data_IF_682211538376
#
_entry.id   IF_682211538376
#
_cell.length_a   1.000
_cell.length_b   1.000
_cell.length_c   1.000
_cell.angle_alpha   90.00
_cell.angle_beta   90.00
_cell.angle_gamma   90.00
#
_symmetry.space_group_name_H-M   'P 1'
#
loop_
_entity.id
_entity.type
_entity.pdbx_description
1 polymer ?
#
# COMPACT_ATOMS: atom_id res chain seq x y z
N UNK A 1 -3.75 0.43 -7.13
CA UNK A 1 -2.82 0.72 -5.92
C UNK A 1 -2.24 -1.15 -5.89
N UNK A 2 -1.57 -1.23 -5.97
CA UNK A 2 -0.85 -2.89 -5.84
C UNK A 2 -1.07 -3.91 -4.61
N UNK A 3 -0.99 -4.94 -4.33
CA UNK A 3 -1.45 -5.65 -3.29
C UNK A 3 -0.41 -5.80 -2.72
N UNK A 4 -0.32 -7.01 -2.04
CA UNK A 4 1.13 -7.48 -0.81
C UNK A 4 0.59 -8.03 0.03
N UNK A 5 0.50 -6.96 1.36
CA UNK A 5 0.95 -5.87 1.29
C UNK A 5 2.54 -5.68 1.44
N UNK A 6 3.28 -4.43 1.00
CA UNK A 6 4.57 -4.81 0.55
C UNK A 6 5.31 -4.75 -0.11
N UNK A 7 4.47 -4.99 -1.50
CA UNK A 7 4.79 -4.63 -2.65
C UNK A 7 4.56 -3.43 -3.24
N UNK A 8 5.91 -3.25 -4.33
CA UNK A 8 6.38 -2.36 -4.97
C UNK A 8 5.34 -1.99 -6.21
N UNK A 9 4.89 -0.34 -5.97
CA UNK A 9 4.08 0.08 -7.04
C UNK A 9 4.99 -0.59 -8.85
N UNK A 10 5.98 -0.71 -8.47
CA UNK A 10 6.56 -0.79 -10.13
C UNK A 10 6.25 -2.25 -10.37
N UNK A 11 5.84 -3.14 -9.62
CA UNK A 11 4.69 -4.39 -10.30
C UNK A 11 4.04 -3.83 -11.24
N UNK A 12 3.64 -2.70 -11.01
CA UNK A 12 2.07 -2.16 -11.94
C UNK A 12 2.47 -1.63 -13.28
N UNK A 13 3.78 -1.14 -13.14
CA UNK A 13 4.24 -0.42 -13.94
C UNK A 13 4.08 -0.70 -15.62
N UNK A 14 4.13 -1.95 -15.74
CA UNK A 14 3.69 -3.01 -16.98
C UNK A 14 2.17 -2.43 -17.57
N UNK A 15 1.65 -2.88 -16.56
CA UNK A 15 0.01 -2.71 -16.44
C UNK A 15 -0.42 -1.48 -17.26
N UNK A 16 -0.37 -0.38 -16.52
CA UNK A 16 0.07 0.97 -16.39
C UNK A 16 0.37 1.30 -18.13
N UNK A 17 1.66 1.10 -18.57
CA UNK A 17 1.47 1.10 -19.95
C UNK A 17 0.34 0.71 -20.65
N UNK A 18 0.59 -0.47 -20.57
CA UNK A 18 -0.95 -1.23 -21.61
C UNK A 18 -1.90 -0.42 -21.24
N UNK A 19 -2.35 -0.13 -19.86
CA UNK A 19 -3.63 0.69 -20.12
C UNK A 19 -3.88 1.70 -20.26
N UNK A 20 -2.99 2.65 -20.84
CA UNK A 20 -2.52 3.83 -20.96
C UNK A 20 -2.61 3.85 -22.73
N UNK A 21 -1.75 2.75 -23.23
CA UNK A 21 -2.25 2.73 -24.87
C UNK A 21 -3.59 2.38 -25.30
N UNK A 22 -4.04 1.44 -24.56
CA UNK A 22 -5.73 0.57 -24.43
C UNK A 22 -6.37 2.18 -25.00
N UNK A 23 -6.35 2.85 -23.92
CA UNK A 23 -6.92 3.95 -23.63
C UNK A 23 -6.42 5.74 -24.73
N UNK A 24 -6.02 4.77 -25.90
CA UNK A 24 -5.00 5.90 -26.65
C UNK A 24 -4.52 7.27 -26.10
N UNK A 25 -3.95 7.12 -25.24
CA UNK A 25 -3.48 8.48 -24.49
C UNK A 25 -4.70 8.97 -23.73
N UNK A 26 -5.40 9.05 -23.45
CA UNK A 26 -6.48 9.91 -23.48
C UNK A 26 -6.69 10.08 -21.33
N UNK A 27 -5.70 9.30 -20.86
CA UNK A 27 -5.94 9.67 -19.25
C UNK A 27 -4.92 8.78 -18.64
N UNK A 28 -4.59 9.50 -17.70
CA UNK A 28 -3.07 9.70 -16.84
C UNK A 28 -2.93 8.38 -16.01
N UNK A 29 -2.32 8.07 -16.09
CA UNK A 29 -2.87 7.09 -15.09
C UNK A 29 -1.22 6.91 -14.34
N UNK A 30 -1.92 7.29 -13.27
CA UNK A 30 -0.81 7.36 -11.45
C UNK A 30 -0.55 6.07 -11.12
N UNK A 31 0.19 5.74 -10.00
CA UNK A 31 0.36 4.41 -9.09
C UNK A 31 1.78 4.88 -8.12
N UNK A 32 1.52 4.69 -6.91
CA UNK A 32 2.65 5.10 -5.68
C UNK A 32 2.86 3.80 -4.87
N UNK A 33 3.91 4.25 -4.32
CA UNK A 33 4.57 3.27 -3.58
C UNK A 33 3.75 3.84 -2.04
N UNK A 34 3.41 3.04 -1.09
CA UNK A 34 2.85 3.24 0.25
C UNK A 34 4.20 3.95 1.04
N UNK A 35 3.45 4.38 1.82
CA UNK A 35 4.61 4.99 3.18
C UNK A 35 4.79 3.49 3.67
N UNK A 36 6.63 3.24 4.07
CA UNK A 36 7.30 1.84 4.33
C UNK A 36 7.30 1.12 3.17
N UNK A 37 6.95 1.15 1.98
CA UNK A 37 7.33 0.53 1.06
C UNK A 37 8.05 0.87 -0.05
N UNK A 38 9.03 0.23 -0.66
CA UNK A 38 9.36 0.66 -2.50
C UNK A 38 10.39 1.70 -2.41
N UNK A 39 10.26 2.41 -3.20
CA UNK A 39 10.99 3.46 -3.69
C UNK A 39 10.48 4.88 -2.02
N UNK A 40 9.26 4.55 -1.56
CA UNK A 40 9.18 5.44 -0.51
C UNK A 40 9.89 5.54 0.39
N UNK A 41 9.30 5.64 2.08
CA UNK A 41 10.40 5.76 2.93
C UNK A 41 10.47 3.79 3.09
N UNK A 42 10.79 2.99 2.20
CA UNK A 42 10.94 1.66 2.64
C UNK A 42 11.16 1.46 3.85
N UNK A 43 10.78 0.39 4.85
CA UNK A 43 10.78 -0.08 6.34
C UNK A 43 11.91 -1.29 6.32
N UNK A 44 12.73 -0.69 6.51
CA UNK A 44 14.04 -1.94 6.86
C UNK A 44 14.29 -2.50 7.76
N UNK A 45 14.60 -3.43 8.30
CA UNK A 45 15.03 -3.79 9.59
C UNK A 45 16.34 -4.59 9.67
N UNK A 46 17.15 -4.02 9.35
CA UNK A 46 19.02 -3.94 9.20
C UNK A 46 19.34 -4.83 10.83
N UNK A 47 18.27 -4.46 11.67
CA UNK A 47 18.84 -4.85 12.95
C UNK A 47 18.34 -6.80 13.06
N UNK A 48 17.62 -6.87 12.66
CA UNK A 48 17.15 -8.19 12.17
C UNK A 48 17.84 -9.10 11.04
N UNK A 49 18.79 -8.44 10.08
CA UNK A 49 19.92 -8.91 8.96
C UNK A 49 18.91 -9.24 7.65
N UNK A 50 17.53 -9.30 7.99
CA UNK A 50 16.22 -9.70 7.50
C UNK A 50 16.40 -9.28 6.02
N UNK A 51 17.45 -8.37 5.42
CA UNK A 51 17.81 -7.36 3.90
C UNK A 51 18.62 -7.04 3.62
N UNK A 52 19.46 -8.00 4.39
CA UNK A 52 21.07 -7.99 4.35
C UNK A 52 21.40 -9.42 4.04
N UNK A 53 22.65 -9.47 3.29
CA UNK A 53 23.30 -10.70 2.59
C UNK A 53 23.55 -11.67 3.70
N UNK A 54 23.59 -10.93 5.20
CA UNK A 54 24.09 -12.27 6.41
C UNK A 54 22.22 -12.74 6.95
N UNK A 55 21.32 -12.27 6.37
CA UNK A 55 20.33 -13.00 6.94
C UNK A 55 20.04 -14.75 6.10
N UNK A 56 19.90 -15.90 7.38
CA UNK A 56 19.76 -16.99 6.99
C UNK A 56 18.62 -17.61 5.34
N UNK A 57 17.93 -16.94 5.65
CA UNK A 57 16.72 -16.49 4.55
C UNK A 57 16.35 -15.45 3.85
N UNK A 58 17.38 -14.88 2.97
CA UNK A 58 17.23 -13.64 2.00
C UNK A 58 16.28 -12.89 2.82
N UNK A 59 15.68 -12.14 1.84
CA UNK A 59 14.91 -10.77 2.10
C UNK A 59 13.75 -11.10 3.31
N UNK A 60 13.42 -12.49 3.91
CA UNK A 60 12.45 -12.34 4.38
C UNK A 60 12.01 -12.60 6.32
N UNK A 61 11.34 -11.60 6.90
CA UNK A 61 11.58 -11.72 8.32
C UNK A 61 11.27 -12.74 8.96
N UNK A 62 11.56 -13.50 9.86
CA UNK A 62 11.32 -14.53 10.74
C UNK A 62 10.28 -13.84 12.06
N UNK A 63 9.39 -14.54 12.29
CA UNK A 63 8.03 -14.09 13.76
C UNK A 63 9.22 -13.44 14.74
N UNK A 64 10.26 -14.44 15.04
CA UNK A 64 11.28 -14.40 15.95
C UNK A 64 11.86 -12.73 15.76
N UNK A 65 12.10 -11.93 14.76
CA UNK A 65 12.54 -11.11 14.30
C UNK A 65 11.37 -9.90 14.46
N UNK A 66 10.40 -10.34 14.80
CA UNK A 66 9.41 -8.85 14.72
C UNK A 66 9.62 -8.04 15.60
N UNK A 67 9.39 -8.70 17.02
CA UNK A 67 9.70 -7.59 18.31
C UNK A 67 10.99 -6.78 18.21
N UNK A 68 12.12 -7.38 17.35
CA UNK A 68 12.99 -6.71 17.51
C UNK A 68 12.99 -5.41 16.08
N UNK A 69 13.00 -5.95 15.24
CA UNK A 69 12.44 -4.85 14.24
C UNK A 69 11.53 -3.70 14.34
N UNK A 70 10.44 -4.32 15.13
CA UNK A 70 9.60 -3.40 15.93
C UNK A 70 9.78 -1.94 16.50
N UNK A 71 10.85 -2.23 17.24
CA UNK A 71 11.68 -1.82 17.95
C UNK A 71 12.60 -0.89 17.36
N UNK A 72 13.38 -0.88 16.23
CA UNK A 72 14.14 -0.73 15.87
C UNK A 72 13.70 1.00 15.25
N UNK A 73 12.64 0.14 14.15
CA UNK A 73 11.14 1.00 13.92
C UNK A 73 10.97 2.15 14.36
N UNK A 74 10.22 1.98 15.55
CA UNK A 74 9.93 2.67 16.56
C UNK A 74 10.40 3.85 16.87
N UNK A 75 11.85 3.09 17.35
CA UNK A 75 12.90 4.21 17.72
C UNK A 75 13.01 5.39 16.55
N UNK A 76 12.96 4.70 15.19
CA UNK A 76 13.27 5.47 13.83
C UNK A 76 12.27 6.52 13.32
N UNK A 77 11.23 6.13 13.69
CA UNK A 77 10.19 7.13 12.89
C UNK A 77 8.85 6.91 13.89
N UNK A 78 8.99 6.93 15.25
CA UNK A 78 8.01 6.99 16.80
C UNK A 78 7.46 6.18 16.23
N UNK A 79 5.39 6.62 16.62
CA UNK A 79 4.65 5.99 16.25
C UNK A 79 4.21 5.09 15.05
N UNK A 80 4.20 3.56 15.06
CA UNK A 80 4.46 2.89 13.88
C UNK A 80 2.79 2.89 13.15
N UNK A 81 1.97 3.83 14.05
CA UNK A 81 0.90 3.58 13.16
C UNK A 81 0.86 4.85 12.55
N UNK A 82 1.57 5.19 12.11
CA UNK A 82 1.94 5.87 10.90
C UNK A 82 2.04 5.44 9.97
N UNK A 83 2.60 4.24 9.43
CA UNK A 83 2.76 3.48 8.66
C UNK A 83 1.43 2.18 8.42
N UNK A 84 0.51 2.86 8.56
CA UNK A 84 -1.37 2.39 8.73
C UNK A 84 -2.02 2.11 7.40
N UNK A 85 -2.63 0.93 7.02
CA UNK A 85 -3.47 1.48 5.99
C UNK A 85 -4.31 3.04 6.01
N UNK A 86 -5.12 2.95 7.43
CA UNK A 86 -5.27 4.50 7.43
C UNK A 86 -4.14 5.96 6.58
N UNK A 87 -3.35 5.64 7.04
CA UNK A 87 -2.42 6.66 6.95
C UNK A 87 -1.72 6.37 5.46
N UNK A 88 -1.88 5.31 4.37
CA UNK A 88 -1.78 5.43 3.16
C UNK A 88 -2.65 5.41 2.37
N UNK A 89 -4.01 5.82 3.24
CA UNK A 89 -5.64 5.98 2.39
C UNK A 89 -5.66 7.29 1.96
N UNK A 90 -4.50 7.94 3.52
CA UNK A 90 -4.80 9.42 3.62
C UNK A 90 -3.84 9.93 2.55
N UNK A 91 -2.49 9.38 2.69
CA UNK A 91 -1.81 9.98 1.69
C UNK A 91 -2.21 10.27 -0.02
N UNK A 92 -3.19 9.03 -0.23
CA UNK A 92 -3.67 8.40 -1.65
C UNK A 92 -4.79 9.77 -1.60
N UNK A 93 -5.42 9.93 -0.90
CA UNK A 93 -6.66 10.95 -1.01
C UNK A 93 -5.66 12.85 -0.95
N UNK A 94 -4.84 12.65 -0.16
CA UNK A 94 -4.01 14.07 -0.42
C UNK A 94 -3.03 14.37 -1.36
N UNK A 95 -2.79 13.14 -2.40
CA UNK A 95 -2.40 13.51 -3.21
C UNK A 95 -3.55 13.37 -4.56
N UNK A 96 -5.05 12.84 -4.78
CA UNK A 96 -5.58 12.83 -5.63
C UNK A 96 -6.29 14.35 -5.38
N UNK A 97 -6.78 14.61 -4.34
CA UNK A 97 -6.89 16.53 -4.35
C UNK A 97 -6.22 17.66 -4.16
N UNK A 98 -4.21 17.17 -4.13
CA UNK A 98 -3.71 18.08 -4.61
C UNK A 98 -3.36 18.06 -6.24
N UNK A 99 -3.39 16.87 -6.97
CA UNK A 99 -2.50 16.63 -7.96
C UNK A 99 -4.27 16.33 -8.98
N UNK A 100 -5.26 16.44 -8.75
CA UNK A 100 -6.65 15.98 -9.52
C UNK A 100 -6.39 17.45 -10.62
N UNK A 101 -6.97 17.18 -11.93
CA UNK A 101 -7.16 18.34 -12.83
C UNK A 101 -8.33 18.28 -12.94
N UNK A 102 -9.49 18.19 -11.71
CA UNK A 102 -10.73 18.47 -12.49
C UNK A 102 -11.65 17.41 -12.92
N UNK A 103 -10.90 16.58 -13.58
CA UNK A 103 -10.97 15.24 -14.33
C UNK A 103 -11.86 14.00 -13.58
N UNK A 104 -12.61 13.40 -14.13
CA UNK A 104 -12.72 11.53 -13.56
C UNK A 104 -12.24 11.26 -12.68
N UNK A 105 -11.81 11.03 -11.39
CA UNK A 105 -10.64 9.98 -11.08
C UNK A 105 -11.49 9.21 -10.70
N UNK A 106 -10.69 7.87 -11.23
CA UNK A 106 -11.09 6.43 -11.22
C UNK A 106 -9.87 5.66 -10.45
N UNK A 107 -10.15 4.90 -8.98
CA UNK A 107 -8.96 4.49 -8.05
C UNK A 107 -9.18 2.58 -8.16
N UNK A 108 -8.15 2.53 -8.72
CA UNK A 108 -8.50 0.54 -8.93
C UNK A 108 -7.10 0.14 -7.91
N UNK A 109 -8.04 -1.14 -6.94
CA UNK A 109 -7.17 -1.63 -6.28
C UNK A 109 -7.00 -3.39 -6.58
N UNK A 110 -5.92 -4.13 -6.48
CA UNK A 110 -5.88 -5.35 -6.70
C UNK A 110 -5.25 -5.96 -5.03
N UNK A 111 -5.76 -7.30 -4.93
CA UNK A 111 -5.05 -8.06 -3.67
C UNK A 111 -5.42 -7.09 -2.55
N UNK A 112 -4.67 -7.28 -1.49
CA UNK A 112 -4.47 -6.04 -0.30
C UNK A 112 -4.57 -4.69 -1.09
N UNK A 113 -4.31 -4.41 -1.94
CA UNK A 113 -4.91 -3.07 -2.41
C UNK A 113 -6.19 -2.78 -2.58
N UNK A 114 -7.25 -3.60 -2.28
CA UNK A 114 -8.12 -3.51 -2.26
C UNK A 114 -9.16 -2.82 -1.10
N UNK A 115 -8.52 -3.26 0.21
CA UNK A 115 -8.62 -2.83 1.14
C UNK A 115 -8.06 -1.89 1.64
N UNK A 116 -6.83 -1.07 0.87
CA UNK A 116 -7.01 0.12 1.40
C UNK A 116 -8.01 0.86 0.32
N UNK A 117 -8.39 0.62 -0.91
CA UNK A 117 -9.08 1.19 -1.42
C UNK A 117 -10.70 1.55 -0.69
N UNK A 118 -11.15 0.26 -0.43
CA UNK A 118 -11.77 0.81 0.81
C UNK A 118 -12.27 0.90 1.99
N UNK A 119 -10.49 1.82 2.44
CA UNK A 119 -10.34 2.37 3.27
C UNK A 119 -11.30 3.86 2.59
N UNK A 120 -10.09 4.12 1.35
CA UNK A 120 -10.09 5.33 0.45
C UNK A 120 -11.44 5.75 0.23
N UNK A 121 -12.45 4.83 0.31
CA UNK A 121 -13.64 4.79 0.26
C UNK A 121 -14.25 5.45 1.44
N UNK A 122 -14.44 4.95 2.86
CA UNK A 122 -14.36 5.45 4.26
C UNK A 122 -14.16 7.31 4.26
N UNK A 123 -13.00 7.46 3.61
CA UNK A 123 -12.72 9.00 3.39
C UNK A 123 -13.54 9.83 2.51
N UNK A 124 -14.11 9.39 1.71
CA UNK A 124 -15.21 9.83 0.76
C UNK A 124 -14.26 10.88 0.07
N UNK A 125 -12.97 11.20 -0.45
CA UNK A 125 -12.91 12.10 -1.56
C UNK A 125 -13.42 12.56 -2.67
N UNK A 126 -13.76 13.69 -2.60
CA UNK A 126 -14.83 14.61 -3.71
C UNK A 126 -14.32 14.30 -5.09
N UNK A 127 -13.05 14.41 -5.44
CA UNK A 127 -12.47 14.18 -6.93
C UNK A 127 -12.51 12.36 -7.38
N UNK A 128 -12.94 11.38 -6.08
CA UNK A 128 -12.95 10.17 -6.72
C UNK A 128 -14.42 9.98 -7.06
N UNK A 129 -14.75 9.52 -8.39
CA UNK A 129 -15.88 9.76 -9.27
C UNK A 129 -16.50 7.55 -9.19
N UNK A 130 -15.14 6.75 -9.18
CA UNK A 130 -15.22 5.28 -9.36
C UNK A 130 -13.95 4.89 -8.39
N UNK A 131 -14.59 3.31 -8.50
CA UNK A 131 -13.42 2.70 -7.46
C UNK A 131 -13.24 1.39 -8.60
N UNK A 132 -12.62 0.16 -8.63
CA UNK A 132 -12.48 -0.81 -9.39
C UNK A 132 -11.87 -1.66 -8.76
N UNK A 133 -12.06 -3.07 -7.81
CA UNK A 133 -11.27 -3.87 -6.64
C UNK A 133 -11.48 -5.38 -7.35
N UNK A 134 -10.40 -5.51 -7.40
CA UNK A 134 -9.98 -6.59 -8.33
C UNK A 134 -9.05 -7.77 -7.12
N UNK A 135 -9.68 -8.65 -6.91
CA UNK A 135 -8.93 -9.93 -6.17
C UNK A 135 -9.75 -9.18 -4.45
N UNK A 136 -10.56 -9.12 -4.28
CA UNK A 136 -10.85 -8.83 -3.29
C UNK A 136 -10.27 -9.41 -1.77
N UNK A 137 -9.95 -8.32 -1.25
CA UNK A 137 -9.91 -8.54 0.63
C UNK A 137 -10.47 -6.76 1.29
N UNK A 138 -10.76 -7.37 1.83
CA UNK A 138 -11.83 -6.65 3.19
C UNK A 138 -11.72 -6.54 4.59
N UNK A 139 -11.95 -5.36 4.82
CA UNK A 139 -12.12 -5.29 6.98
C UNK A 139 -12.95 -4.70 7.00
N UNK A 140 -14.13 -4.52 6.58
CA UNK A 140 -15.41 -3.67 6.91
C UNK A 140 -15.98 -4.88 7.68
N UNK A 141 -16.65 -4.30 8.57
CA UNK A 141 -17.49 -5.12 9.62
C UNK A 141 -16.90 -5.99 11.06
N UNK A 142 -15.49 -6.25 10.99
CA UNK A 142 -14.90 -7.00 11.79
C UNK A 142 -14.97 -6.26 12.85
N UNK A 143 -14.98 -6.87 14.85
CA UNK A 143 -14.62 -6.23 15.86
C UNK A 143 -13.19 -6.20 15.59
N UNK A 144 -12.94 -5.48 17.02
CA UNK A 144 -11.19 -5.51 16.71
C UNK A 144 -10.10 -6.65 16.97
N UNK A 145 -11.14 -7.19 17.60
CA UNK A 145 -10.31 -8.99 17.92
C UNK A 145 -10.83 -10.14 17.39
N UNK A 146 -11.75 -9.75 15.46
CA UNK A 146 -12.10 -10.27 14.50
C UNK A 146 -11.39 -9.78 13.63
N UNK A 147 -10.68 -8.44 13.93
CA UNK A 147 -10.12 -7.78 12.67
C UNK A 147 -9.17 -8.93 11.64
N UNK A 148 -9.09 -8.74 10.19
CA UNK A 148 -8.45 -9.55 9.32
C UNK A 148 -6.95 -9.23 9.60
N UNK A 149 -6.19 -9.93 10.27
CA UNK A 149 -4.49 -9.29 10.14
C UNK A 149 -4.02 -9.95 8.83
N UNK A 150 -3.13 -9.96 7.89
CA UNK A 150 -2.64 -10.71 6.53
C UNK A 150 -1.14 -10.06 6.72
N UNK A 151 0.05 -10.87 7.03
CA UNK A 151 1.59 -10.39 7.55
C UNK A 151 1.97 -11.34 5.48
N UNK A 152 1.26 -12.00 5.39
CA UNK A 152 1.23 -12.83 3.97
C UNK A 152 0.52 -12.77 2.72
N UNK A 153 0.22 -12.61 1.34
CA UNK A 153 -0.29 -12.94 0.67
C UNK A 153 0.15 -13.92 -0.30
N UNK A 154 -0.01 -15.31 0.17
CA UNK A 154 0.51 -16.17 -0.47
C UNK A 154 1.08 -17.53 0.79
#
# INVERSE_FOLDING_TARGET
MQGGPGASSTAMESAMVELHTRLDGAVNVYTMDHRGIGRSTLLDCVAAQVTTTGSPWGSSIKSSEVPACAQALEKKYGNLSSFSMTSAATDMTTFISNYSNEANTIVYGVSYGTALVERVIHLDPPEVTGYVLDGVATSSGASADKFEYFSTWD
#
